data_IF_029349471512
#
_entry.id   IF_029349471512
#
_cell.length_a   1.000
_cell.length_b   1.000
_cell.length_c   1.000
_cell.angle_alpha   90.00
_cell.angle_beta   90.00
_cell.angle_gamma   90.00
#
_symmetry.space_group_name_H-M   'P 1'
#
loop_
_entity.id
_entity.type
_entity.pdbx_description
1 polymer ?
#
# COMPACT_ATOMS: atom_id res chain seq x y z
N UNK A 1 -19.71 -10.82 -13.36
CA UNK A 1 -18.33 -11.08 -12.96
C UNK A 1 -17.62 -9.69 -13.42
N UNK A 2 -17.02 -9.39 -11.84
CA UNK A 2 -15.92 -7.76 -12.61
C UNK A 2 -14.78 -8.60 -13.09
N UNK A 3 -14.61 -8.04 -14.56
CA UNK A 3 -13.05 -8.86 -14.95
C UNK A 3 -12.48 -7.54 -14.68
N UNK A 4 -11.24 -7.52 -13.74
CA UNK A 4 -10.14 -6.48 -14.12
C UNK A 4 -8.91 -7.75 -13.97
N UNK A 5 -8.26 -6.80 -15.33
CA UNK A 5 -7.05 -7.69 -15.89
C UNK A 5 -6.91 -8.61 -16.06
N UNK A 6 -6.19 -9.17 -17.23
CA UNK A 6 -5.79 -10.68 -17.74
C UNK A 6 -4.81 -11.67 -16.42
N UNK A 7 -4.81 -10.96 -15.18
CA UNK A 7 -4.21 -12.08 -14.02
C UNK A 7 -5.03 -12.21 -12.66
N UNK A 8 -6.23 -11.73 -12.84
CA UNK A 8 -7.50 -11.69 -11.53
C UNK A 8 -7.77 -12.85 -11.77
N UNK A 9 -7.23 -14.41 -10.49
CA UNK A 9 -7.81 -15.64 -10.88
C UNK A 9 -9.25 -15.40 -9.82
N UNK A 10 -10.54 -16.33 -11.16
CA UNK A 10 -11.66 -16.76 -10.46
C UNK A 10 -11.55 -16.90 -9.20
N UNK A 11 -12.56 -16.00 -8.07
CA UNK A 11 -12.77 -15.87 -6.98
C UNK A 11 -11.83 -15.30 -6.06
N UNK A 12 -11.13 -14.77 -6.63
CA UNK A 12 -10.08 -13.90 -5.93
C UNK A 12 -10.62 -12.41 -4.99
N UNK A 13 -11.70 -13.07 -4.34
CA UNK A 13 -12.92 -11.88 -3.45
C UNK A 13 -13.82 -11.09 -4.62
N UNK A 14 -13.83 -9.64 -3.49
CA UNK A 14 -15.13 -8.78 -4.18
C UNK A 14 -15.13 -8.07 -3.85
N UNK A 15 -16.57 -7.16 -4.17
CA UNK A 15 -17.15 -5.61 -3.34
C UNK A 15 -18.04 -6.23 -2.19
N UNK A 16 -17.48 -5.39 -1.38
CA UNK A 16 -18.39 -5.66 0.04
C UNK A 16 -19.56 -4.55 -0.09
N UNK A 17 -20.53 -4.82 0.68
CA UNK A 17 -22.03 -4.02 0.67
C UNK A 17 -21.38 -2.16 0.93
N UNK A 18 -20.11 -2.49 1.62
CA UNK A 18 -19.95 -0.90 1.70
C UNK A 18 -19.43 -0.08 1.09
N UNK A 19 -19.08 -1.01 -0.40
CA UNK A 19 -18.26 -0.47 -1.65
C UNK A 19 -16.68 -0.69 -1.44
N UNK A 20 -16.04 -1.10 -0.62
CA UNK A 20 -14.96 -0.99 -0.47
C UNK A 20 -14.60 -2.84 -0.81
N UNK A 21 -13.38 -3.00 -1.21
CA UNK A 21 -12.75 -4.46 -2.14
C UNK A 21 -12.22 -5.13 -1.47
N UNK A 22 -12.69 -6.25 -1.05
CA UNK A 22 -11.94 -7.05 -0.06
C UNK A 22 -10.67 -8.65 -1.13
N UNK A 23 -9.59 -8.53 -1.31
CA UNK A 23 -8.90 -9.74 -2.51
C UNK A 23 -7.87 -9.94 -1.65
N UNK A 24 -7.59 -11.13 -2.54
CA UNK A 24 -5.93 -11.43 -2.32
C UNK A 24 -4.82 -10.98 -3.20
N UNK A 25 -3.90 -10.12 -2.72
CA UNK A 25 -2.81 -9.86 -3.75
C UNK A 25 -1.47 -10.36 -3.09
N UNK A 26 -0.94 -11.30 -4.19
CA UNK A 26 0.45 -11.97 -3.68
C UNK A 26 0.20 -12.60 -2.43
N UNK A 27 -0.60 -13.37 -2.01
CA UNK A 27 -0.86 -14.12 -1.15
C UNK A 27 -1.14 -12.95 0.04
N UNK A 28 -1.19 -12.02 0.43
CA UNK A 28 -1.74 -11.06 1.45
C UNK A 28 -3.06 -10.78 0.83
N UNK A 29 -3.87 -10.93 2.19
CA UNK A 29 -5.49 -10.17 1.95
C UNK A 29 -5.34 -8.85 2.07
N UNK A 30 -5.83 -8.14 1.05
CA UNK A 30 -5.69 -6.91 0.96
C UNK A 30 -7.34 -6.39 0.37
N UNK A 31 -7.50 -5.08 1.09
CA UNK A 31 -8.24 -4.12 1.66
C UNK A 31 -8.27 -2.80 0.72
N UNK A 32 -9.13 -2.71 -0.33
CA UNK A 32 -9.13 -0.92 -0.56
C UNK A 32 -10.24 -0.65 -0.18
N UNK A 33 -10.47 0.57 0.46
CA UNK A 33 -11.57 1.16 0.94
C UNK A 33 -12.42 1.68 -0.12
N UNK A 34 -13.67 1.90 -0.01
CA UNK A 34 -14.85 2.72 -1.08
C UNK A 34 -14.14 3.93 -1.42
N UNK A 35 -14.65 4.93 -2.04
CA UNK A 35 -14.01 6.02 -2.34
C UNK A 35 -14.66 7.32 -1.62
N UNK A 36 -13.94 7.61 -0.92
CA UNK A 36 -13.98 8.79 0.66
C UNK A 36 -13.98 10.65 -0.09
N UNK A 37 -15.00 11.09 0.30
CA UNK A 37 -14.32 12.54 0.10
C UNK A 37 -14.51 13.57 1.23
N UNK A 38 -14.46 12.70 2.62
CA UNK A 38 -13.85 13.20 3.78
C UNK A 38 -12.71 12.07 4.20
N UNK A 39 -12.20 12.68 4.93
CA UNK A 39 -11.01 12.19 5.99
C UNK A 39 -11.41 11.22 6.89
N UNK A 40 -12.41 11.95 7.76
CA UNK A 40 -13.23 11.05 8.65
C UNK A 40 -14.33 9.48 8.10
N UNK A 41 -14.72 10.17 7.05
CA UNK A 41 -15.06 8.70 6.03
C UNK A 41 -14.06 7.90 5.79
N UNK A 42 -12.75 8.69 5.46
CA UNK A 42 -11.82 7.73 5.13
C UNK A 42 -10.99 6.59 6.15
N UNK A 43 -11.06 7.09 7.26
CA UNK A 43 -10.59 6.61 8.72
C UNK A 43 -11.66 5.37 9.15
N UNK A 44 -13.15 5.86 8.88
CA UNK A 44 -14.22 5.17 9.19
C UNK A 44 -14.12 4.13 8.61
N UNK A 45 -13.80 3.73 7.31
CA UNK A 45 -14.10 2.44 6.60
C UNK A 45 -12.75 1.75 6.42
N UNK A 46 -11.06 2.64 6.75
CA UNK A 46 -9.86 1.87 7.09
C UNK A 46 -10.12 0.94 8.54
N UNK A 47 -10.99 1.77 10.04
CA UNK A 47 -10.95 1.05 11.15
C UNK A 47 -11.90 -0.11 10.81
N UNK A 48 -13.52 0.05 9.70
CA UNK A 48 -13.78 -1.33 10.15
C UNK A 48 -13.74 -2.58 9.30
N UNK A 49 -12.62 -2.29 8.64
CA UNK A 49 -11.98 -3.60 7.98
C UNK A 49 -11.55 -4.34 9.50
N UNK A 50 -10.74 -3.82 10.03
CA UNK A 50 -9.75 -4.36 11.07
C UNK A 50 -11.16 -4.93 12.34
N UNK A 51 -12.48 -4.67 12.05
CA UNK A 51 -13.72 -5.25 12.69
C UNK A 51 -13.69 -6.48 12.01
N UNK A 52 -14.43 -6.12 10.72
CA UNK A 52 -14.74 -7.18 9.62
C UNK A 52 -13.64 -8.58 9.62
N UNK A 53 -12.93 -8.30 9.74
CA UNK A 53 -11.68 -9.06 9.68
C UNK A 53 -11.72 -10.23 11.11
N UNK A 54 -11.55 -9.57 12.10
CA UNK A 54 -11.52 -9.73 13.77
C UNK A 54 -13.02 -11.11 13.75
N UNK A 55 -14.24 -10.41 13.07
CA UNK A 55 -15.48 -11.49 13.02
C UNK A 55 -15.34 -12.07 11.96
N UNK A 56 -14.73 -11.80 10.57
CA UNK A 56 -14.84 -13.21 9.87
C UNK A 56 -13.94 -14.50 10.30
N UNK A 57 -12.64 -14.28 11.01
CA UNK A 57 -12.10 -15.32 12.01
C UNK A 57 -12.62 -15.87 12.90
N UNK A 58 -13.50 -14.78 13.80
CA UNK A 58 -14.42 -15.68 14.66
C UNK A 58 -15.59 -16.60 14.46
N UNK A 59 -16.45 -16.12 13.13
CA UNK A 59 -17.11 -16.63 12.58
C UNK A 59 -17.05 -18.10 12.12
N UNK A 60 -15.36 -18.02 11.60
CA UNK A 60 -14.94 -19.21 10.80
C UNK A 60 -14.10 -20.67 12.19
N UNK A 61 -14.40 -19.75 13.51
CA UNK A 61 -13.86 -20.63 14.29
C UNK A 61 -12.03 -20.66 14.22
N UNK A 62 -11.42 -19.64 13.79
CA UNK A 62 -9.88 -19.42 13.32
C UNK A 62 -9.24 -18.88 14.27
N UNK A 63 -9.76 -17.82 15.37
CA UNK A 63 -9.21 -16.59 15.80
C UNK A 63 -8.29 -17.16 16.52
N UNK A 64 -7.76 -18.94 16.85
CA UNK A 64 -6.67 -18.80 17.88
C UNK A 64 -5.23 -19.66 16.92
N UNK A 65 -5.81 -19.88 15.47
CA UNK A 65 -4.76 -20.58 14.57
C UNK A 65 -4.36 -19.34 13.25
N UNK A 66 -4.88 -17.88 13.33
CA UNK A 66 -4.88 -17.25 12.33
C UNK A 66 -5.07 -15.97 12.66
N UNK A 67 -4.20 -15.13 12.29
CA UNK A 67 -4.35 -13.98 12.59
C UNK A 67 -3.33 -13.14 11.85
N UNK A 68 -3.93 -11.81 11.59
CA UNK A 68 -3.26 -10.71 10.70
C UNK A 68 -2.58 -9.79 11.25
N UNK A 69 -1.10 -9.29 10.64
CA UNK A 69 -0.96 -8.13 11.04
C UNK A 69 -0.79 -6.71 9.91
N UNK A 70 -1.41 -5.75 10.40
CA UNK A 70 -1.54 -4.50 10.20
C UNK A 70 -0.41 -4.01 9.84
N UNK A 71 0.71 -3.91 9.35
CA UNK A 71 2.27 -3.86 9.25
C UNK A 71 2.84 -3.12 7.87
N UNK A 72 4.10 -3.13 7.83
CA UNK A 72 4.70 -3.27 6.11
C UNK A 72 5.70 -3.90 6.49
N UNK A 73 6.40 -4.61 7.04
CA UNK A 73 7.33 -5.50 6.83
C UNK A 73 7.26 -6.91 7.75
N UNK A 74 7.90 -8.16 7.37
CA UNK A 74 8.37 -9.48 7.79
C UNK A 74 9.64 -9.32 8.12
N UNK A 75 10.15 -9.12 9.76
CA UNK A 75 11.22 -9.67 10.14
C UNK A 75 11.62 -10.85 9.87
N UNK A 76 11.28 -11.97 9.81
CA UNK A 76 11.64 -12.82 9.68
C UNK A 76 12.19 -13.28 8.46
N UNK A 77 11.24 -12.71 6.99
CA UNK A 77 11.52 -13.20 5.87
C UNK A 77 12.30 -11.37 5.46
N UNK A 78 11.96 -10.57 5.59
CA UNK A 78 12.63 -9.42 5.38
C UNK A 78 11.20 -8.67 4.27
N UNK A 79 10.59 -9.63 3.90
CA UNK A 79 9.49 -8.89 2.89
C UNK A 79 8.53 -7.95 3.38
N UNK A 80 8.57 -7.09 2.23
CA UNK A 80 7.73 -5.34 2.48
C UNK A 80 5.88 -5.81 2.00
N UNK A 81 5.40 -5.11 2.56
CA UNK A 81 4.11 -4.83 2.11
C UNK A 81 3.84 -3.34 2.11
N UNK A 82 2.68 -3.10 1.24
CA UNK A 82 1.96 -1.73 1.01
C UNK A 82 0.69 -1.50 1.68
N UNK A 83 0.68 -0.13 1.97
CA UNK A 83 -0.57 0.75 2.58
C UNK A 83 -0.67 2.14 1.31
N UNK A 84 -1.16 1.74 0.62
CA UNK A 84 -1.22 2.70 -0.62
C UNK A 84 -2.48 3.49 -0.42
N UNK A 85 -2.28 5.42 -0.96
CA UNK A 85 -2.53 6.20 -0.74
C UNK A 85 -3.27 6.36 -2.35
N UNK A 86 -4.91 6.85 -2.65
CA UNK A 86 -4.88 7.36 -3.57
C UNK A 86 -6.17 8.53 -3.88
N UNK A 87 -5.45 9.64 -4.74
CA UNK A 87 -6.17 10.79 -4.45
C UNK A 87 -6.87 11.38 -5.57
N UNK A 88 -8.11 11.66 -6.16
CA UNK A 88 -8.19 12.25 -7.08
C UNK A 88 -7.71 13.80 -7.11
N UNK A 89 -7.02 13.94 -8.42
CA UNK A 89 -6.81 15.10 -9.08
C UNK A 89 -7.35 15.72 -10.10
N UNK A 90 -7.52 17.21 -10.60
CA UNK A 90 -8.18 17.86 -11.99
C UNK A 90 -6.79 17.15 -13.24
N UNK A 91 -7.33 16.59 -14.05
CA UNK A 91 -6.37 16.42 -14.75
C UNK A 91 -5.64 17.81 -15.47
N UNK A 92 -6.45 19.11 -15.30
CA UNK A 92 -5.63 20.03 -16.18
C UNK A 92 -4.66 20.82 -14.78
N UNK A 93 -3.91 19.98 -13.78
CA UNK A 93 -3.19 20.19 -12.80
C UNK A 93 -1.84 19.64 -13.57
N UNK A 94 -1.04 20.66 -14.12
CA UNK A 94 0.55 20.21 -14.99
C UNK A 94 1.19 19.07 -13.63
N UNK A 95 0.70 18.11 -14.11
CA UNK A 95 0.96 16.77 -13.02
C UNK A 95 2.86 16.80 -13.14
N UNK A 96 3.95 16.83 -14.05
CA UNK A 96 5.19 16.82 -13.83
C UNK A 96 5.82 18.49 -13.48
N UNK A 97 5.18 19.31 -13.63
CA UNK A 97 5.74 20.83 -13.28
C UNK A 97 5.45 21.29 -11.70
N UNK A 98 4.29 21.01 -11.60
CA UNK A 98 3.51 20.88 -10.10
C UNK A 98 3.33 20.03 -8.77
N UNK A 99 2.40 18.78 -9.49
CA UNK A 99 2.52 17.80 -8.47
C UNK A 99 3.31 17.23 -8.11
N UNK A 100 4.55 16.79 -8.81
CA UNK A 100 5.64 15.83 -8.37
C UNK A 100 6.75 16.37 -7.77
N UNK A 101 6.48 17.84 -8.09
CA UNK A 101 7.91 18.67 -7.55
C UNK A 101 7.58 19.08 -5.92
N UNK A 102 6.31 19.38 -5.83
CA UNK A 102 5.61 20.07 -4.64
C UNK A 102 5.14 19.24 -3.53
N UNK A 103 5.09 17.44 -4.13
CA UNK A 103 4.64 16.74 -2.99
C UNK A 103 6.00 15.40 -2.44
N UNK A 104 6.78 15.42 -3.41
CA UNK A 104 7.94 14.72 -3.50
C UNK A 104 8.30 15.18 -2.04
N UNK A 105 8.94 16.67 -1.65
CA UNK A 105 9.56 16.61 -0.43
C UNK A 105 8.50 16.47 0.92
N UNK A 106 7.24 16.54 0.85
CA UNK A 106 6.54 16.57 1.33
C UNK A 106 6.28 15.08 1.87
N UNK A 107 5.89 14.36 1.09
CA UNK A 107 6.25 12.31 1.23
C UNK A 107 7.28 12.07 1.69
N UNK A 108 8.26 12.80 1.76
CA UNK A 108 9.69 11.90 2.05
C UNK A 108 9.83 12.51 3.25
N UNK A 109 9.43 13.82 3.91
CA UNK A 109 9.56 14.11 5.10
C UNK A 109 8.18 13.63 6.29
N UNK A 110 6.71 13.65 5.58
CA UNK A 110 6.13 13.04 6.19
C UNK A 110 5.88 11.75 7.33
N UNK A 111 6.86 10.48 7.09
CA UNK A 111 7.02 9.97 7.81
C UNK A 111 7.92 10.33 9.48
N UNK A 112 8.51 11.71 9.40
CA UNK A 112 8.42 11.78 11.01
C UNK A 112 6.98 12.00 11.47
N UNK A 113 5.91 12.53 11.12
CA UNK A 113 4.67 12.38 11.98
C UNK A 113 4.01 11.18 11.76
N UNK A 114 3.97 10.55 10.77
CA UNK A 114 3.20 9.25 9.82
C UNK A 114 3.63 8.13 10.27
N UNK A 115 4.87 7.79 10.34
CA UNK A 115 6.03 6.91 10.42
C UNK A 115 5.17 5.74 11.44
N UNK A 116 5.11 4.33 11.54
CA UNK A 116 4.54 3.49 12.66
C UNK A 116 5.95 2.97 13.44
N UNK A 117 7.31 3.12 13.05
CA UNK A 117 8.34 2.79 13.89
C UNK A 117 8.62 0.86 12.97
N UNK A 118 9.97 1.02 13.26
CA UNK A 118 10.68 -0.33 13.18
C UNK A 118 11.93 -0.66 13.92
N UNK A 119 11.86 -1.99 14.17
CA UNK A 119 13.28 -2.30 14.70
C UNK A 119 14.00 -2.59 14.09
N UNK A 120 15.13 -2.49 13.98
CA UNK A 120 16.39 -3.22 12.76
C UNK A 120 15.82 -2.32 11.58
N UNK A 121 16.98 -2.36 10.15
CA UNK A 121 16.71 -2.11 9.16
C UNK A 121 16.45 -2.97 8.43
N UNK A 122 16.12 -2.94 6.57
CA UNK A 122 16.89 -3.61 5.17
C UNK A 122 17.67 -2.92 4.60
N UNK A 123 18.69 -4.10 4.30
CA UNK A 123 19.67 -3.38 3.26
C UNK A 123 19.55 -4.25 1.60
N UNK A 124 19.19 -3.72 0.99
CA UNK A 124 18.65 -3.80 -0.42
C UNK A 124 20.68 -4.20 -1.26
N UNK A 125 21.35 -3.72 -0.17
CA UNK A 125 22.28 -4.48 -1.45
C UNK A 125 22.66 -6.10 -0.86
N UNK A 126 22.20 -7.03 -0.14
CA UNK A 126 22.10 -7.94 -0.08
C UNK A 126 21.06 -9.06 -0.64
N UNK A 127 19.81 -8.08 -1.28
CA UNK A 127 18.74 -8.65 -1.83
C UNK A 127 19.12 -8.85 -2.74
N UNK A 128 20.06 -7.55 -4.05
CA UNK A 128 20.36 -7.77 -5.32
C UNK A 128 21.18 -9.03 -5.88
N UNK A 129 22.20 -9.13 -4.09
CA UNK A 129 23.38 -10.10 -4.76
C UNK A 129 22.80 -11.82 -4.48
N UNK A 130 21.82 -11.89 -3.80
CA UNK A 130 20.92 -13.31 -3.71
C UNK A 130 22.10 -13.87 -2.42
N UNK A 131 22.73 -13.32 -1.59
CA UNK A 131 23.48 -13.72 -0.27
C UNK A 131 22.20 -13.76 0.62
N UNK A 132 21.25 -14.54 0.80
CA UNK A 132 20.31 -14.93 1.73
C UNK A 132 19.57 -13.25 2.06
N UNK A 133 18.48 -13.26 2.63
CA UNK A 133 17.71 -12.19 3.84
C UNK A 133 18.43 -12.63 4.14
N UNK A 134 19.90 -11.71 4.70
CA UNK A 134 20.19 -11.43 6.06
C UNK A 134 19.70 -10.20 6.50
N UNK A 135 18.83 -10.07 7.70
CA UNK A 135 18.70 -8.70 8.36
C UNK A 135 19.63 -7.79 8.66
N UNK A 136 19.74 -6.51 8.20
CA UNK A 136 20.62 -5.59 8.27
C UNK A 136 21.25 -5.60 9.78
N UNK A 137 22.96 -5.10 9.65
CA UNK A 137 23.50 -5.33 10.89
C UNK A 137 22.80 -3.97 11.28
N UNK A 138 21.81 -3.22 10.90
CA UNK A 138 21.42 -1.94 12.33
C UNK A 138 20.30 -2.44 13.05
N UNK A 139 20.99 -2.32 14.65
CA UNK A 139 20.06 -2.84 15.40
C UNK A 139 19.00 -1.67 16.18
N UNK A 140 18.96 -0.34 15.24
CA UNK A 140 18.32 0.50 15.88
C UNK A 140 16.83 0.81 16.00
N UNK A 141 16.19 1.87 16.13
CA UNK A 141 14.77 2.19 15.67
C UNK A 141 15.10 3.04 14.57
N UNK A 142 14.53 3.06 13.37
CA UNK A 142 13.89 3.56 12.69
C UNK A 142 12.21 3.85 12.48
N UNK A 143 11.80 5.40 12.46
CA UNK A 143 10.62 6.26 12.31
C UNK A 143 9.47 5.16 10.82
N UNK A 144 10.13 4.86 9.97
CA UNK A 144 9.54 4.30 9.08
C UNK A 144 9.64 2.86 8.91
N UNK A 145 8.74 2.07 8.81
CA UNK A 145 8.78 0.16 8.02
C UNK A 145 9.84 0.68 6.39
N UNK A 146 8.87 1.49 6.10
CA UNK A 146 9.15 1.57 4.18
C UNK A 146 10.17 2.08 3.74
N UNK A 147 11.02 3.03 4.20
CA UNK A 147 11.67 3.60 3.85
C UNK A 147 13.05 3.23 3.15
N UNK A 148 13.48 2.07 3.78
CA UNK A 148 14.27 1.21 3.06
C UNK A 148 13.70 0.54 1.77
N UNK A 149 13.17 0.06 1.93
CA UNK A 149 12.75 -0.40 0.59
C UNK A 149 11.93 0.41 -0.45
N UNK A 150 12.12 1.59 -0.95
CA UNK A 150 11.62 3.09 -1.53
C UNK A 150 12.79 2.80 -2.12
N UNK A 151 13.13 2.73 -3.45
CA UNK A 151 14.42 3.04 -4.12
C UNK A 151 14.52 4.06 -5.55
N UNK A 152 13.09 4.41 -5.77
CA UNK A 152 12.77 5.32 -6.57
C UNK A 152 12.02 6.88 -6.43
N UNK A 153 12.41 7.81 -6.94
CA UNK A 153 11.02 9.09 -6.54
C UNK A 153 9.84 8.51 -7.91
N UNK A 154 10.48 8.59 -8.83
CA UNK A 154 9.19 8.57 -9.96
C UNK A 154 8.96 6.91 -10.64
N UNK A 155 8.34 6.28 -10.13
CA UNK A 155 7.65 4.98 -11.49
C UNK A 155 6.49 4.84 -12.15
N UNK A 156 6.26 3.88 -13.35
CA UNK A 156 5.05 4.42 -13.84
C UNK A 156 4.19 2.78 -13.66
N UNK A 157 5.75 1.30 -14.22
CA UNK A 157 5.68 0.13 -14.53
C UNK A 157 6.39 -0.69 -13.55
N UNK A 158 5.85 -1.90 -12.99
CA UNK A 158 6.37 -3.34 -12.54
C UNK A 158 6.68 -2.94 -10.91
N UNK A 159 6.40 -4.45 -10.13
CA UNK A 159 6.34 -4.53 -8.76
C UNK A 159 7.90 -4.48 -8.60
N UNK A 160 8.77 -4.65 -9.05
CA UNK A 160 10.09 -4.87 -8.59
C UNK A 160 11.01 -3.65 -8.28
N UNK A 161 9.70 -2.10 -8.39
CA UNK A 161 10.62 -1.03 -8.24
C UNK A 161 9.52 -0.14 -7.82
N UNK A 162 9.97 0.33 -6.09
CA UNK A 162 8.61 0.68 -5.48
C UNK A 162 9.56 2.21 -5.01
N UNK A 163 8.39 2.68 -6.10
CA UNK A 163 8.70 4.75 -6.08
C UNK A 163 7.84 5.39 -4.93
N UNK A 164 8.41 6.56 -4.61
CA UNK A 164 7.35 7.38 -3.66
C UNK A 164 5.99 7.83 -4.34
N UNK A 165 6.30 8.11 -6.00
CA UNK A 165 4.90 8.22 -6.79
C UNK A 165 4.94 7.36 -7.60
N UNK A 166 3.47 6.44 -7.95
CA UNK A 166 3.56 5.80 -9.18
C UNK A 166 2.72 6.90 -10.05
N UNK A 167 3.16 6.68 -11.39
CA UNK A 167 2.63 7.33 -12.43
C UNK A 167 1.32 6.48 -13.22
N UNK A 168 1.42 5.57 -13.09
CA UNK A 168 0.03 4.92 -13.33
C UNK A 168 -0.92 5.26 -13.66
N UNK A 169 -1.36 5.80 -14.75
CA UNK A 169 -2.43 6.85 -15.12
C UNK A 169 -3.93 5.89 -15.42
N UNK A 170 -4.17 5.37 -14.64
CA UNK A 170 -5.69 4.73 -14.20
C UNK A 170 -6.72 5.57 -13.02
N UNK A 171 -7.42 6.61 -13.93
CA UNK A 171 -8.17 7.65 -13.20
C UNK A 171 -9.42 6.93 -12.34
N UNK A 172 -9.79 5.61 -13.17
CA UNK A 172 -10.68 5.09 -12.84
C UNK A 172 -12.13 5.73 -12.34
N UNK A 173 -12.29 6.92 -13.17
CA UNK A 173 -13.04 8.08 -13.48
C UNK A 173 -12.93 8.77 -14.79
N UNK A 174 -13.94 9.73 -15.21
CA UNK A 174 -13.32 10.16 -16.69
C UNK A 174 -12.48 11.00 -16.75
N UNK A 175 -11.25 10.21 -17.89
CA UNK A 175 -10.33 10.30 -18.01
C UNK A 175 -9.68 11.78 -18.89
N UNK A 176 -10.47 12.38 -19.38
CA UNK A 176 -10.44 13.82 -19.66
C UNK A 176 -10.44 14.90 -18.66
N UNK A 177 -10.93 14.44 -17.15
CA UNK A 177 -11.23 15.36 -16.52
C UNK A 177 -10.38 14.79 -15.14
N UNK A 178 -9.68 14.04 -14.39
CA UNK A 178 -9.21 13.42 -13.70
C UNK A 178 -7.81 12.68 -13.78
N UNK A 179 -7.36 12.23 -13.17
CA UNK A 179 -5.92 11.56 -12.30
C UNK A 179 -6.38 11.53 -11.37
N UNK A 180 -5.64 9.80 -11.07
CA UNK A 180 -5.34 9.01 -9.49
C UNK A 180 -3.95 8.84 -9.48
N UNK A 181 -3.20 10.28 -8.62
CA UNK A 181 -2.49 9.65 -7.92
C UNK A 181 -2.42 8.53 -6.92
N UNK A 182 -1.42 7.66 -6.85
CA UNK A 182 -1.11 6.81 -6.67
C UNK A 182 0.17 6.94 -6.32
N UNK A 183 0.23 6.73 -4.28
CA UNK A 183 1.09 6.08 -3.94
C UNK A 183 1.39 5.52 -3.14
#
# INVERSE_FOLDING_TARGET
MHYRDWGEPPFNGGFLYNGGRLYMDMGHLEYASPECVKLFELVAYDRAIDFLVVKILNDLQVSEELSFIKNNVDHLTGATFGCHENYQLLRSVPFYKHVIPTLMPFFVTRQIYAGAGRVGGHDEVADINQVGHEASDFIGFQISQRADHIVAEVYEWIQFSRAIINTRDEPLADHNKYRRLHL
#
